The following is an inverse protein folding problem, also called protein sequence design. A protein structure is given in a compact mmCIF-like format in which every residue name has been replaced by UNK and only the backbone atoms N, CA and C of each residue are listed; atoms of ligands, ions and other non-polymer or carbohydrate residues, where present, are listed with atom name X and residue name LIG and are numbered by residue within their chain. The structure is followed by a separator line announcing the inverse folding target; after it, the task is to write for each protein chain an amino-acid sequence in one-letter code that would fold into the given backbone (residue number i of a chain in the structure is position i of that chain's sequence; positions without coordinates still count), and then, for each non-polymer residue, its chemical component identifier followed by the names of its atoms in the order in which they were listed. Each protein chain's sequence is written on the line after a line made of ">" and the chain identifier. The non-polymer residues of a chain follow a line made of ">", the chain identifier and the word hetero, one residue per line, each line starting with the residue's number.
data_IF_602117951193
#
_entry.id   IF_602117951193
#
_cell.length_a   1.000
_cell.length_b   1.000
_cell.length_c   1.000
_cell.angle_alpha   90.00
_cell.angle_beta   90.00
_cell.angle_gamma   90.00
#
_symmetry.space_group_name_H-M   'P 1'
#
loop_
_entity.id
_entity.type
_entity.pdbx_description
1 polymer ?
#
# COMPACT_ATOMS: atom_id res chain seq x y z
N UNK A 1 8.62 25.85 64.75
CA UNK A 1 7.99 24.55 64.61
C UNK A 1 6.80 24.72 63.83
N UNK A 2 6.16 24.09 64.67
CA UNK A 2 4.78 23.90 64.65
C UNK A 2 4.22 24.82 63.49
N UNK A 3 4.47 26.14 63.45
CA UNK A 3 3.41 27.05 62.30
C UNK A 3 4.57 26.82 60.91
N UNK A 4 5.41 26.33 60.81
CA UNK A 4 5.79 25.97 59.65
C UNK A 4 5.26 24.68 58.63
N UNK A 5 5.28 23.42 59.74
CA UNK A 5 4.23 22.32 59.94
C UNK A 5 3.06 22.77 59.35
N UNK A 6 2.19 22.96 60.41
CA UNK A 6 1.14 23.31 59.68
C UNK A 6 0.69 24.35 58.39
N UNK A 7 1.66 25.14 57.97
CA UNK A 7 1.66 25.61 56.43
C UNK A 7 2.51 24.65 56.06
N UNK A 8 2.96 23.86 55.71
CA UNK A 8 3.71 22.86 54.82
C UNK A 8 2.25 21.87 54.50
N UNK A 9 1.38 21.59 55.83
CA UNK A 9 0.12 21.00 55.40
C UNK A 9 -1.03 21.49 54.98
N UNK A 10 -1.14 22.39 54.88
CA UNK A 10 -1.96 23.49 53.79
C UNK A 10 -1.72 23.72 52.77
N UNK A 11 -0.59 23.80 52.47
CA UNK A 11 0.09 23.80 51.09
C UNK A 11 -0.06 22.76 50.40
N UNK A 12 0.11 21.84 50.73
CA UNK A 12 -0.39 19.98 50.44
C UNK A 12 -1.51 19.37 50.71
N UNK A 13 -2.60 20.26 51.27
CA UNK A 13 -4.26 19.95 51.18
C UNK A 13 -4.95 21.07 50.04
N UNK A 14 -4.06 22.12 49.81
CA UNK A 14 -3.80 22.81 48.92
C UNK A 14 -3.51 21.97 47.51
N UNK A 15 -2.65 21.82 47.22
CA UNK A 15 -2.23 20.86 46.25
C UNK A 15 -2.91 19.92 45.85
N UNK A 16 -3.72 18.84 47.14
CA UNK A 16 -4.17 18.03 46.54
C UNK A 16 -5.73 18.34 46.18
N UNK A 17 -6.50 19.23 46.47
CA UNK A 17 -7.45 19.78 46.58
C UNK A 17 -7.42 20.68 45.05
N UNK A 18 -6.11 21.18 44.21
CA UNK A 18 -6.03 21.68 42.89
C UNK A 18 -5.80 20.67 41.94
N UNK A 19 -5.16 19.17 42.33
CA UNK A 19 -5.10 18.05 41.54
C UNK A 19 -6.42 17.59 41.42
N UNK A 20 -7.22 17.27 41.98
CA UNK A 20 -8.84 16.67 42.26
C UNK A 20 -9.44 17.55 41.51
N UNK A 21 -9.35 19.14 41.26
CA UNK A 21 -10.10 19.46 40.45
C UNK A 21 -9.25 19.83 38.15
N UNK A 22 -8.44 19.77 38.83
CA UNK A 22 -7.65 19.37 37.74
C UNK A 22 -8.49 18.09 36.98
N UNK A 23 -8.25 17.06 37.77
CA UNK A 23 -8.61 15.66 37.11
C UNK A 23 -10.42 15.62 37.06
N UNK A 24 -11.41 16.04 37.91
CA UNK A 24 -12.95 16.73 37.20
C UNK A 24 -13.29 17.13 36.38
N UNK A 25 -12.36 18.40 36.08
CA UNK A 25 -12.21 19.31 35.15
C UNK A 25 -12.35 17.99 33.86
N UNK A 26 -10.83 17.79 33.50
CA UNK A 26 -10.15 17.32 32.54
C UNK A 26 -11.49 15.77 32.44
N UNK A 27 -12.28 14.87 33.29
CA UNK A 27 -13.06 13.68 33.16
C UNK A 27 -14.16 14.85 32.59
N UNK A 28 -15.09 15.82 32.75
CA UNK A 28 -16.28 16.19 32.41
C UNK A 28 -15.87 16.52 30.84
N UNK A 29 -14.75 17.14 30.48
CA UNK A 29 -14.58 17.73 29.12
C UNK A 29 -14.29 16.66 28.23
N UNK A 30 -13.74 15.32 28.63
CA UNK A 30 -13.40 14.43 28.12
C UNK A 30 -14.95 13.55 27.55
N UNK A 31 -15.62 13.43 29.21
CA UNK A 31 -17.00 13.08 29.05
C UNK A 31 -18.21 13.64 27.49
N UNK A 32 -17.74 14.93 27.70
CA UNK A 32 -18.62 16.31 26.87
C UNK A 32 -17.72 15.55 25.50
N UNK A 33 -16.80 15.50 25.00
CA UNK A 33 -16.21 15.67 23.78
C UNK A 33 -16.70 14.10 23.25
N UNK A 34 -16.04 13.20 24.20
CA UNK A 34 -16.49 11.15 23.65
C UNK A 34 -17.68 10.82 24.73
N UNK A 35 -18.94 10.88 23.98
CA UNK A 35 -20.15 10.08 25.24
C UNK A 35 -19.62 9.16 25.06
N UNK A 36 -20.51 8.21 26.02
CA UNK A 36 -19.86 6.62 26.29
C UNK A 36 -19.90 5.80 25.12
N UNK A 37 -21.01 5.94 23.96
CA UNK A 37 -21.15 5.67 22.75
C UNK A 37 -19.73 5.77 21.50
N UNK A 38 -19.21 6.38 22.23
CA UNK A 38 -17.77 6.25 21.12
C UNK A 38 -17.38 5.00 20.36
N UNK A 39 -17.19 4.71 19.05
CA UNK A 39 -17.22 3.48 18.47
C UNK A 39 -15.59 3.24 19.16
N UNK A 40 -15.59 1.63 18.83
CA UNK A 40 -14.51 0.98 19.58
C UNK A 40 -13.06 1.43 18.70
N UNK A 41 -13.27 1.51 17.35
CA UNK A 41 -12.04 2.31 16.79
C UNK A 41 -11.72 3.35 16.86
N UNK A 42 -11.54 4.28 17.93
CA UNK A 42 -11.34 5.39 18.35
C UNK A 42 -10.80 5.13 19.44
N UNK A 43 -10.88 4.20 20.37
CA UNK A 43 -10.58 3.73 21.56
C UNK A 43 -8.71 3.21 21.18
N UNK A 44 -7.98 4.28 21.81
CA UNK A 44 -6.32 3.77 21.66
C UNK A 44 -5.92 2.55 22.31
N UNK A 45 -6.80 2.09 23.54
CA UNK A 45 -6.13 0.34 23.72
C UNK A 45 -6.70 -0.45 22.53
N UNK A 46 -8.19 -0.44 21.88
CA UNK A 46 -8.43 -1.37 20.89
C UNK A 46 -7.62 -1.23 19.92
N UNK A 47 -6.90 -0.20 19.56
CA UNK A 47 -6.31 0.18 18.32
C UNK A 47 -4.81 -0.59 18.36
N UNK A 48 -4.38 -0.83 19.68
CA UNK A 48 -3.09 -1.29 20.34
C UNK A 48 -3.02 -2.52 20.03
N UNK A 49 -4.13 -3.43 20.38
CA UNK A 49 -4.67 -4.56 20.96
C UNK A 49 -4.29 -5.27 18.87
N UNK A 50 -5.52 -4.47 18.56
CA UNK A 50 -5.57 -4.77 16.81
C UNK A 50 -4.37 -4.81 15.95
N UNK A 51 -3.37 -3.45 16.43
CA UNK A 51 -2.08 -3.66 15.67
C UNK A 51 -1.15 -4.95 16.35
N UNK A 52 -1.20 -5.18 17.75
CA UNK A 52 -0.24 -6.42 17.86
C UNK A 52 -0.62 -7.83 17.29
N UNK A 53 -2.05 -7.72 17.08
CA UNK A 53 -2.72 -8.87 16.62
C UNK A 53 -2.23 -9.30 14.86
N UNK A 54 -2.12 -7.80 14.51
CA UNK A 54 -1.73 -7.53 12.79
C UNK A 54 -0.43 -8.15 13.18
N UNK A 55 0.58 -7.26 13.89
CA UNK A 55 1.82 -7.71 13.75
C UNK A 55 2.05 -9.19 13.88
N UNK A 56 1.46 -10.25 14.93
CA UNK A 56 1.52 -11.50 15.35
C UNK A 56 1.19 -12.37 13.82
N UNK A 57 0.12 -11.89 12.96
CA UNK A 57 -0.48 -12.57 12.02
C UNK A 57 0.92 -12.48 10.57
N UNK A 58 1.05 -11.10 10.99
CA UNK A 58 2.35 -11.12 10.08
C UNK A 58 3.45 -11.66 10.36
N UNK A 59 4.12 -12.12 11.08
CA UNK A 59 4.99 -12.49 11.88
C UNK A 59 4.96 -14.39 11.75
N UNK A 60 3.38 -14.75 12.11
CA UNK A 60 3.14 -15.79 11.51
C UNK A 60 3.66 -16.21 9.70
N UNK A 61 2.76 -15.68 9.25
CA UNK A 61 3.17 -15.70 7.92
C UNK A 61 4.42 -15.65 7.30
N UNK A 62 5.01 -14.62 7.55
CA UNK A 62 6.65 -14.60 7.28
C UNK A 62 7.55 -16.02 7.60
N UNK A 63 7.24 -16.69 8.73
CA UNK A 63 7.92 -18.20 9.33
C UNK A 63 6.94 -18.82 8.27
N UNK A 64 6.13 -19.23 8.27
CA UNK A 64 5.31 -20.11 6.91
C UNK A 64 5.84 -19.54 5.55
N UNK A 65 5.73 -18.16 5.14
CA UNK A 65 6.57 -18.16 3.77
C UNK A 65 8.00 -18.63 3.63
N UNK A 66 8.89 -18.36 4.79
CA UNK A 66 10.22 -19.35 4.94
C UNK A 66 10.08 -20.41 4.85
N UNK A 67 9.19 -20.86 5.29
CA UNK A 67 8.56 -23.02 5.66
C UNK A 67 8.90 -23.03 4.43
N UNK A 68 8.11 -22.60 3.30
CA UNK A 68 7.56 -23.01 1.94
C UNK A 68 8.51 -22.72 1.22
N UNK A 69 9.11 -21.56 1.22
CA UNK A 69 10.40 -21.37 0.17
C UNK A 69 11.46 -22.31 0.30
N UNK A 70 12.15 -22.66 1.74
CA UNK A 70 12.88 -24.26 2.44
C UNK A 70 12.59 -25.49 2.01
N UNK A 71 11.19 -25.71 2.08
CA UNK A 71 10.53 -27.45 1.25
C UNK A 71 10.44 -27.34 -0.13
N UNK A 72 10.29 -26.06 -0.99
CA UNK A 72 10.29 -26.28 -2.38
C UNK A 72 11.27 -25.61 -2.79
N UNK A 73 12.70 -25.45 -2.21
CA UNK A 73 14.08 -26.05 -2.42
C UNK A 73 14.38 -26.58 -2.46
N UNK A 74 14.04 -27.99 -1.12
CA UNK A 74 14.28 -28.93 -1.00
C UNK A 74 13.90 -29.90 -1.67
N UNK A 75 12.29 -29.96 -2.58
CA UNK A 75 12.08 -30.81 -3.03
C UNK A 75 12.83 -30.46 -4.29
N UNK A 76 13.01 -29.52 -5.27
CA UNK A 76 13.42 -29.01 -6.44
C UNK A 76 14.93 -29.62 -6.28
N UNK A 77 15.40 -29.93 -5.05
CA UNK A 77 17.03 -30.36 -4.89
C UNK A 77 16.71 -31.98 -5.36
N UNK A 78 15.92 -32.25 -4.67
CA UNK A 78 15.51 -33.88 -4.49
C UNK A 78 15.18 -33.89 -5.51
N UNK A 79 14.41 -33.56 -6.55
CA UNK A 79 14.01 -33.70 -7.81
C UNK A 79 15.07 -33.45 -8.63
N UNK A 80 15.94 -32.69 -8.88
CA UNK A 80 17.41 -32.82 -9.46
C UNK A 80 17.99 -34.30 -9.33
N UNK A 81 18.45 -34.50 -7.85
CA UNK A 81 19.19 -35.46 -7.56
C UNK A 81 18.54 -37.46 -7.98
N UNK A 82 17.44 -37.26 -8.46
CA UNK A 82 16.28 -38.38 -8.50
C UNK A 82 16.36 -38.40 -10.05
N UNK A 83 16.54 -36.95 -11.03
CA UNK A 83 16.74 -37.41 -12.45
C UNK A 83 18.18 -37.58 -12.99
N UNK A 84 19.20 -37.08 -12.32
CA UNK A 84 20.62 -37.60 -12.18
C UNK A 84 20.88 -38.63 -12.16
N UNK A 85 20.45 -39.12 -10.79
CA UNK A 85 20.59 -40.70 -10.44
C UNK A 85 19.97 -41.69 -11.94
N UNK A 86 18.80 -41.38 -11.96
CA UNK A 86 18.00 -41.95 -13.40
C UNK A 86 18.85 -42.25 -14.47
N UNK A 87 19.20 -40.53 -15.20
CA UNK A 87 19.88 -40.71 -15.89
C UNK A 87 20.87 -41.57 -15.72
N UNK A 88 22.15 -41.49 -14.67
CA UNK A 88 23.27 -42.52 -15.08
C UNK A 88 22.75 -43.60 -14.77
N UNK A 89 21.96 -44.62 -14.37
CA UNK A 89 21.38 -45.63 -14.48
C UNK A 89 21.00 -46.05 -15.76
N UNK A 90 20.75 -45.47 -16.64
CA UNK A 90 19.98 -45.31 -17.77
C UNK A 90 21.28 -45.55 -18.43
N UNK A 91 22.03 -44.63 -18.53
CA UNK A 91 23.83 -44.74 -19.12
C UNK A 91 24.14 -46.06 -18.96
N UNK A 92 24.47 -46.47 -17.82
CA UNK A 92 24.95 -47.60 -17.08
C UNK A 92 24.18 -48.91 -18.07
N UNK A 93 22.58 -48.98 -18.40
CA UNK A 93 22.27 -49.85 -18.80
C UNK A 93 22.14 -50.17 -20.41
N UNK A 94 22.53 -48.94 -20.92
CA UNK A 94 22.70 -48.59 -22.39
C UNK A 94 23.97 -49.03 -22.77
N UNK A 95 25.23 -48.61 -21.93
CA UNK A 95 26.32 -49.50 -21.95
C UNK A 95 26.28 -50.84 -21.98
N UNK A 96 25.92 -51.49 -21.07
CA UNK A 96 25.91 -52.77 -20.68
C UNK A 96 25.29 -53.87 -22.53
N UNK A 97 23.76 -53.16 -22.73
CA UNK A 97 23.16 -53.53 -23.66
C UNK A 97 24.27 -53.17 -25.36
N UNK A 98 25.48 -52.58 -25.08
CA UNK A 98 25.22 -52.47 -26.25
C UNK A 98 25.11 -51.32 -27.16
N UNK A 99 24.24 -50.28 -26.71
CA UNK A 99 23.44 -49.23 -27.11
C UNK A 99 24.54 -47.90 -27.65
N UNK A 100 24.76 -47.22 -28.57
CA UNK A 100 25.29 -46.33 -28.50
C UNK A 100 24.42 -44.43 -27.59
N UNK A 101 25.10 -44.36 -26.38
CA UNK A 101 24.46 -43.52 -25.52
C UNK A 101 24.53 -42.18 -26.94
N UNK A 102 23.08 -42.24 -26.89
CA UNK A 102 23.02 -40.24 -27.88
C UNK A 102 23.24 -39.25 -26.56
N UNK A 103 24.70 -38.33 -27.28
CA UNK A 103 23.76 -36.95 -26.05
C UNK A 103 22.85 -36.66 -26.04
N UNK A 104 22.88 -35.66 -24.89
CA UNK A 104 20.99 -35.58 -24.44
C UNK A 104 20.74 -34.07 -25.67
N UNK A 105 19.60 -34.29 -26.19
CA UNK A 105 18.77 -33.10 -27.13
C UNK A 105 19.28 -31.89 -26.56
N UNK A 106 19.59 -30.80 -27.27
CA UNK A 106 19.70 -28.93 -26.44
C UNK A 106 17.60 -28.71 -25.58
N UNK A 107 17.27 -29.74 -25.85
CA UNK A 107 15.52 -29.06 -24.98
C UNK A 107 16.27 -30.42 -23.93
N UNK A 108 16.46 -31.75 -23.19
CA UNK A 108 16.70 -32.14 -22.86
C UNK A 108 18.27 -31.36 -21.99
N UNK A 109 18.92 -30.78 -22.44
CA UNK A 109 20.28 -29.82 -21.99
C UNK A 109 19.47 -28.59 -21.15
N UNK A 110 18.70 -27.64 -21.51
CA UNK A 110 17.89 -26.76 -21.37
C UNK A 110 17.50 -27.36 -20.47
N UNK A 111 16.32 -28.08 -20.04
CA UNK A 111 15.64 -28.85 -19.02
C UNK A 111 16.36 -28.65 -17.85
N UNK A 112 17.72 -29.53 -18.09
CA UNK A 112 18.59 -30.08 -16.86
C UNK A 112 19.03 -28.68 -16.02
N UNK A 113 19.52 -27.57 -16.96
CA UNK A 113 20.19 -25.82 -16.64
C UNK A 113 18.72 -25.38 -15.91
N UNK A 114 17.70 -25.70 -15.83
CA UNK A 114 16.29 -24.79 -15.44
C UNK A 114 16.13 -25.49 -14.27
N UNK A 115 16.17 -26.64 -14.31
CA UNK A 115 15.70 -27.58 -12.80
C UNK A 115 17.09 -27.12 -11.98
N UNK A 116 18.49 -26.73 -12.41
CA UNK A 116 19.81 -26.23 -11.94
C UNK A 116 19.66 -24.65 -11.24
N UNK A 117 18.76 -23.55 -12.05
CA UNK A 117 18.91 -22.10 -12.20
C UNK A 117 17.97 -22.05 -11.42
N UNK A 118 16.89 -22.54 -10.47
CA UNK A 118 15.63 -21.95 -10.17
C UNK A 118 16.15 -22.24 -8.44
N UNK A 119 17.16 -21.56 -7.41
CA UNK A 119 17.26 -21.50 -6.16
C UNK A 119 17.62 -20.00 -5.38
N UNK A 120 17.58 -19.11 -6.48
CA UNK A 120 17.81 -17.68 -5.91
C UNK A 120 16.91 -16.14 -6.84
N UNK A 121 15.53 -16.70 -6.89
CA UNK A 121 15.02 -15.72 -6.39
C UNK A 121 14.75 -15.29 -4.95
N UNK A 122 15.56 -15.42 -4.03
CA UNK A 122 15.55 -14.54 -2.90
C UNK A 122 14.34 -13.18 -3.32
N UNK A 123 13.86 -13.03 -2.65
CA UNK A 123 12.57 -12.08 -2.24
C UNK A 123 13.48 -11.31 -1.16
N UNK A 124 14.41 -10.89 -2.05
CA UNK A 124 15.34 -9.45 -1.60
C UNK A 124 14.15 -8.13 -2.52
N UNK A 125 13.49 -7.79 -1.75
CA UNK A 125 12.89 -6.61 -1.67
C UNK A 125 13.40 -5.85 -2.68
N UNK A 126 12.70 -5.82 -3.67
CA UNK A 126 12.35 -5.21 -4.78
C UNK A 126 11.35 -4.63 -5.93
N UNK A 127 10.62 -4.24 -4.99
CA UNK A 127 9.11 -2.50 -5.15
C UNK A 127 9.83 -2.73 -6.77
N UNK A 128 9.50 -3.13 -8.04
CA UNK A 128 9.35 -2.95 -9.40
C UNK A 128 8.42 -3.67 -10.16
N UNK A 129 7.55 -3.36 -10.47
CA UNK A 129 6.92 -4.09 -11.42
C UNK A 129 6.64 -4.92 -12.42
N UNK A 130 5.72 -5.32 -12.32
CA UNK A 130 4.85 -6.37 -13.20
C UNK A 130 4.51 -5.58 -14.81
N UNK A 131 5.61 -5.47 -15.68
CA UNK A 131 5.29 -5.26 -17.42
C UNK A 131 4.85 -6.66 -18.03
N UNK A 132 3.34 -6.95 -18.34
CA UNK A 132 2.73 -7.86 -19.33
C UNK A 132 2.31 -7.08 -20.36
N UNK A 133 2.73 -6.83 -21.37
CA UNK A 133 2.43 -6.87 -22.35
C UNK A 133 1.67 -7.97 -23.29
N UNK A 134 0.30 -7.27 -23.57
CA UNK A 134 -0.45 -8.40 -24.96
C UNK A 134 -1.13 -8.81 -25.25
N UNK A 135 -2.47 -7.82 -25.25
CA UNK A 135 -3.40 -7.94 -26.49
C UNK A 135 -3.82 -7.07 -27.19
N UNK A 136 -4.75 -7.60 -28.19
CA UNK A 136 -4.97 -6.79 -29.14
C UNK A 136 -5.34 -5.50 -29.02
N UNK A 137 -5.69 -4.13 -30.02
CA UNK A 137 -6.22 -2.80 -30.35
C UNK A 137 -7.35 -3.55 -30.61
N UNK A 138 -8.74 -2.59 -31.10
CA UNK A 138 -8.86 -0.88 -31.67
C UNK A 138 -9.70 -0.22 -31.16
N UNK A 139 -8.99 1.27 -30.36
CA UNK A 139 -9.87 2.43 -30.93
C UNK A 139 -8.89 3.71 -29.84
N UNK A 140 -8.91 4.95 -31.24
CA UNK A 140 -8.52 6.05 -30.58
C UNK A 140 -7.21 6.34 -29.79
N UNK A 141 -6.73 7.37 -30.57
CA UNK A 141 -5.41 8.19 -29.99
C UNK A 141 -5.75 8.41 -29.08
N UNK A 142 -6.67 8.64 -28.21
CA UNK A 142 -6.56 9.56 -26.49
C UNK A 142 -6.04 9.30 -25.78
N UNK A 143 -5.08 7.74 -25.50
CA UNK A 143 -4.52 7.17 -23.97
C UNK A 143 -2.53 7.70 -24.52
N UNK A 144 -2.45 8.44 -25.15
CA UNK A 144 -0.58 8.40 -25.29
C UNK A 144 -0.31 9.72 -24.42
N UNK A 145 -1.42 10.54 -24.17
CA UNK A 145 -1.21 11.67 -23.34
C UNK A 145 -1.23 11.76 -21.79
N UNK A 146 -2.75 10.82 -21.64
CA UNK A 146 -3.13 11.04 -20.16
C UNK A 146 -2.43 9.98 -18.99
N UNK A 147 -1.66 10.60 -18.45
CA UNK A 147 -1.17 9.97 -17.35
C UNK A 147 -1.70 9.73 -15.62
N UNK A 148 -2.67 8.54 -15.92
CA UNK A 148 -3.29 8.27 -14.43
C UNK A 148 -2.43 8.60 -13.47
N UNK A 149 -3.13 9.09 -11.80
CA UNK A 149 -2.31 9.11 -10.96
C UNK A 149 -2.26 7.31 -10.32
N UNK A 150 -0.99 7.52 -9.51
CA UNK A 150 -0.61 6.32 -8.83
C UNK A 150 -0.81 5.89 -7.35
N UNK A 151 -1.03 4.83 -6.50
CA UNK A 151 -1.30 4.80 -5.26
C UNK A 151 0.04 5.49 -4.69
N UNK A 152 0.69 5.27 -4.85
CA UNK A 152 2.18 6.24 -4.75
C UNK A 152 2.02 7.65 -4.77
N UNK A 153 1.70 8.70 -5.74
CA UNK A 153 1.27 9.88 -5.74
C UNK A 153 0.83 9.88 -4.68
N UNK A 154 -0.91 9.26 -4.72
CA UNK A 154 -1.66 10.09 -3.54
C UNK A 154 -0.99 9.74 -2.31
N UNK A 155 0.10 8.50 -1.69
CA UNK A 155 0.20 8.75 -0.80
C UNK A 155 1.70 10.24 -0.05
N UNK A 156 1.65 10.29 -1.41
CA UNK A 156 2.82 12.04 -1.12
C UNK A 156 1.97 13.05 0.11
N UNK A 157 0.36 12.85 -0.41
CA UNK A 157 -0.25 13.75 0.63
C UNK A 157 -0.73 13.62 1.90
N UNK A 158 -0.64 14.53 2.72
CA UNK A 158 -1.14 14.10 4.05
C UNK A 158 -2.49 13.79 4.26
N UNK A 159 -2.02 12.85 5.69
CA UNK A 159 -3.76 11.88 5.15
C UNK A 159 -4.80 12.36 5.58
N UNK A 160 -5.05 13.81 6.52
CA UNK A 160 -5.84 14.42 6.63
C UNK A 160 -6.77 15.00 5.66
N UNK A 161 -6.18 15.43 4.48
CA UNK A 161 -6.49 16.37 3.46
C UNK A 161 -6.90 14.59 1.96
N UNK A 162 -6.26 13.76 2.31
CA UNK A 162 -6.69 12.44 1.62
C UNK A 162 -7.95 11.44 2.15
N UNK A 163 -8.28 11.52 3.78
CA UNK A 163 -8.97 10.40 4.30
C UNK A 163 -9.96 10.46 3.52
N UNK A 164 -11.04 11.20 2.80
CA UNK A 164 -12.20 11.09 2.19
C UNK A 164 -11.72 10.76 0.80
N UNK A 165 -10.86 10.49 0.25
CA UNK A 165 -10.30 10.42 -1.50
C UNK A 165 -10.15 8.90 -1.30
N UNK A 166 -11.06 8.27 -2.62
CA UNK A 166 -10.33 6.96 -3.51
C UNK A 166 -9.61 7.69 -4.76
N UNK A 167 -8.56 6.64 -4.83
CA UNK A 167 -7.85 6.31 -6.02
C UNK A 167 -8.72 6.82 -7.26
N UNK A 168 -10.25 6.19 -7.31
CA UNK A 168 -10.85 5.41 -8.78
C UNK A 168 -11.76 7.18 -8.82
N UNK A 169 -12.17 7.53 -7.22
CA UNK A 169 -12.87 8.86 -8.04
C UNK A 169 -12.31 9.93 -8.07
N UNK A 170 -10.98 10.09 -7.92
CA UNK A 170 -9.66 11.04 -8.12
C UNK A 170 -9.57 10.71 -9.63
N UNK A 171 -8.77 9.27 -9.78
CA UNK A 171 -8.51 9.66 -11.15
C UNK A 171 -9.73 9.83 -12.20
N UNK A 172 -10.79 9.49 -12.01
CA UNK A 172 -12.09 9.63 -12.85
C UNK A 172 -12.13 11.67 -12.94
N UNK A 173 -12.30 12.41 -11.91
CA UNK A 173 -12.38 14.02 -11.77
C UNK A 173 -10.91 14.11 -12.69
N UNK A 174 -9.45 13.61 -12.34
CA UNK A 174 -8.59 14.12 -13.35
C UNK A 174 -8.91 13.95 -14.87
N UNK A 175 -9.33 12.61 -14.64
CA UNK A 175 -9.86 12.53 -16.44
C UNK A 175 -10.57 13.80 -17.25
N UNK A 176 -11.86 13.58 -16.24
CA UNK A 176 -12.73 14.92 -16.48
C UNK A 176 -12.22 16.13 -16.94
N UNK A 177 -10.93 16.85 -15.72
CA UNK A 177 -10.48 18.01 -16.50
C UNK A 177 -9.35 18.22 -17.32
N UNK A 178 -9.06 16.52 -17.98
CA UNK A 178 -7.95 16.35 -18.34
C UNK A 178 -8.70 16.71 -20.22
N UNK A 179 -9.62 16.26 -19.89
CA UNK A 179 -10.74 16.39 -21.30
C UNK A 179 -11.15 17.33 -21.49
N UNK A 180 -11.23 18.23 -20.59
CA UNK A 180 -11.95 19.58 -20.27
C UNK A 180 -10.45 20.41 -21.34
N UNK A 181 -9.62 20.87 -20.61
CA UNK A 181 -8.80 21.55 -20.80
C UNK A 181 -7.94 21.26 -21.86
N UNK A 182 -7.35 19.74 -21.78
CA UNK A 182 -6.35 19.14 -23.04
C UNK A 182 -6.94 18.56 -24.11
N UNK A 183 -7.65 17.77 -24.04
CA UNK A 183 -8.46 17.19 -25.61
C UNK A 183 -9.54 18.28 -26.15
N UNK A 184 -10.60 19.19 -25.61
CA UNK A 184 -11.00 20.00 -26.32
C UNK A 184 -10.46 21.48 -26.32
N UNK A 185 -9.35 21.46 -25.65
CA UNK A 185 -8.35 22.66 -25.96
C UNK A 185 -9.11 24.12 -25.01
N UNK A 186 -9.90 23.66 -24.20
CA UNK A 186 -10.62 24.86 -23.54
C UNK A 186 -9.66 25.79 -22.27
N UNK A 187 -9.72 27.28 -22.91
CA UNK A 187 -8.51 27.74 -22.17
C UNK A 187 -9.87 28.37 -21.08
N UNK A 188 -10.49 28.23 -20.55
CA UNK A 188 -11.90 28.80 -19.69
C UNK A 188 -11.48 27.70 -18.89
N UNK A 189 -11.17 28.78 -17.26
CA UNK A 189 -11.25 28.34 -16.11
C UNK A 189 -12.50 27.64 -15.66
N UNK A 190 -12.95 26.46 -14.76
CA UNK A 190 -14.23 25.51 -14.76
C UNK A 190 -14.25 26.07 -13.34
N UNK A 191 -15.41 26.55 -12.61
CA UNK A 191 -16.48 26.43 -11.47
C UNK A 191 -16.06 25.37 -10.54
N UNK A 192 -16.20 25.29 -9.62
CA UNK A 192 -16.69 24.07 -8.53
C UNK A 192 -17.78 23.63 -9.06
N UNK A 193 -19.06 23.96 -9.19
CA UNK A 193 -20.19 23.68 -9.99
C UNK A 193 -19.73 22.58 -10.86
N UNK A 194 -19.42 23.38 -11.91
CA UNK A 194 -18.91 22.42 -13.20
C UNK A 194 -18.28 21.08 -12.84
N UNK A 195 -17.17 21.37 -12.30
CA UNK A 195 -16.42 20.33 -11.59
C UNK A 195 -17.06 18.87 -11.38
N UNK A 196 -18.26 19.77 -10.03
CA UNK A 196 -19.16 18.65 -9.77
C UNK A 196 -19.89 17.93 -10.72
N UNK A 197 -20.02 18.20 -11.54
CA UNK A 197 -21.21 18.01 -12.94
C UNK A 197 -20.27 16.90 -13.41
N UNK A 198 -18.91 16.64 -13.65
CA UNK A 198 -18.12 16.27 -14.14
C UNK A 198 -17.49 14.57 -13.27
N UNK A 199 -18.22 14.87 -12.02
CA UNK A 199 -18.19 13.98 -11.32
C UNK A 199 -19.06 13.29 -10.65
N UNK A 200 -18.85 12.01 -9.92
CA UNK A 200 -20.37 11.00 -9.41
C UNK A 200 -20.40 11.58 -7.99
N UNK A 201 -19.38 12.56 -7.53
CA UNK A 201 -19.48 12.37 -6.10
C UNK A 201 -19.58 14.08 -5.94
N UNK A 202 -19.40 14.99 -4.25
CA UNK A 202 -19.00 16.55 -4.66
C UNK A 202 -17.23 15.96 -4.49
N UNK A 203 -16.92 17.24 -5.31
CA UNK A 203 -15.39 17.71 -5.68
C UNK A 203 -14.38 18.13 -4.90
N UNK A 204 -14.83 18.63 -3.96
CA UNK A 204 -13.75 19.69 -3.27
C UNK A 204 -12.58 19.45 -2.40
N UNK A 205 -12.89 17.95 -1.82
CA UNK A 205 -11.95 16.85 -1.15
C UNK A 205 -10.90 16.70 -2.18
N UNK A 206 -11.31 16.22 -3.33
CA UNK A 206 -10.82 15.62 -4.62
C UNK A 206 -10.25 16.90 -5.04
N UNK A 207 -10.41 17.79 -5.41
CA UNK A 207 -9.70 19.25 -5.93
C UNK A 207 -8.78 19.34 -5.24
N UNK A 208 -8.86 19.54 -3.89
CA UNK A 208 -7.76 19.93 -2.83
C UNK A 208 -6.79 18.87 -3.07
N UNK A 209 -6.76 17.45 -2.94
CA UNK A 209 -5.80 16.05 -3.35
C UNK A 209 -4.80 16.68 -4.68
N UNK A 210 -5.69 17.09 -5.18
CA UNK A 210 -4.99 17.51 -6.98
C UNK A 210 -4.20 18.93 -6.71
N UNK A 211 -4.24 19.66 -6.11
CA UNK A 211 -3.67 21.26 -5.81
C UNK A 211 -2.30 20.97 -4.57
N UNK A 212 -2.63 19.95 -3.93
CA UNK A 212 -1.28 19.64 -3.06
C UNK A 212 -0.47 18.51 -4.10
N UNK A 213 -0.96 18.04 -4.78
CA UNK A 213 -0.03 17.36 -6.14
C UNK A 213 0.40 17.92 -7.25
N UNK A 214 0.01 19.45 -7.40
CA UNK A 214 0.18 20.27 -8.29
C UNK A 214 0.16 20.14 -9.61
N UNK A 215 -1.01 19.54 -9.59
CA UNK A 215 -1.61 19.44 -11.12
C UNK A 215 -2.70 20.26 -11.41
N UNK A 216 -3.39 20.81 -10.22
CA UNK A 216 -4.68 22.01 -10.20
C UNK A 216 -4.16 23.36 -9.65
N UNK A 217 -4.11 24.40 -10.26
CA UNK A 217 -4.52 25.57 -9.15
C UNK A 217 -6.28 26.07 -9.03
N UNK A 218 -6.30 26.33 -7.83
CA UNK A 218 -7.55 27.21 -7.18
C UNK A 218 -7.44 28.97 -7.25
N UNK A 219 -8.23 29.59 -8.28
CA UNK A 219 -8.18 30.62 -7.75
C UNK A 219 -8.79 31.21 -6.24
N UNK A 220 -8.59 32.54 -5.74
CA UNK A 220 -9.18 32.67 -4.92
C UNK A 220 -10.92 33.13 -5.14
N UNK A 221 -11.27 32.64 -6.09
CA UNK A 221 -12.50 33.56 -6.32
C UNK A 221 -13.09 31.25 -6.66
N UNK A 222 -12.90 30.16 -6.27
CA UNK A 222 -13.02 28.86 -6.93
C UNK A 222 -13.03 28.38 -7.96
N UNK A 223 -12.16 29.44 -8.73
CA UNK A 223 -12.68 28.99 -10.73
C UNK A 223 -10.52 27.78 -10.28
N UNK A 224 -10.97 26.68 -11.16
CA UNK A 224 -10.11 25.71 -11.52
C UNK A 224 -9.25 25.67 -12.38
N UNK A 225 -7.99 25.56 -12.51
CA UNK A 225 -7.03 25.87 -13.87
C UNK A 225 -6.42 24.45 -14.16
N UNK A 226 -5.51 23.92 -14.88
CA UNK A 226 -5.06 23.00 -14.79
C UNK A 226 -3.74 23.01 -14.94
N UNK A 227 -2.39 22.91 -14.44
CA UNK A 227 -1.04 23.15 -15.11
C UNK A 227 -0.75 21.97 -15.33
N UNK A 228 -0.90 22.40 -16.64
CA UNK A 228 -0.08 21.54 -17.98
C UNK A 228 1.44 22.41 -18.20
#
# INVERSE_FOLDING_TARGET
>A
METAVARLEAMFQKAEADLDWIQHRLEYEIMKIFPDDTPPEENPLAILEGLSAAKARYQALCTRMDGIAREQKEAMRGIQASVENTMKTVQELQQKAGLESLPLSAEEQAAAQQLGSQTGTEIESSVGKPGCAGSTVPGSAEASQFQPLTEEMLLTVPWHIRRSVTLADLNSLYRGLFKHFVVNKNKAALSISQVDEMSTKPSHSRIQVLEELGIVKSSKKGDIELVV
#
